data_IF_184878947451
#
_entry.id   IF_184878947451
#
_cell.length_a   1.000
_cell.length_b   1.000
_cell.length_c   1.000
_cell.angle_alpha   90.00
_cell.angle_beta   90.00
_cell.angle_gamma   90.00
#
_symmetry.space_group_name_H-M   'P 1'
#
loop_
_entity.id
_entity.type
_entity.pdbx_description
1 polymer ?
#
# COMPACT_ATOMS: atom_id res chain seq x y z
N UNK A 1 -18.17 11.44 -10.42
CA UNK A 1 -16.90 10.91 -9.26
C UNK A 1 -15.86 10.29 -9.60
N UNK A 2 -14.60 10.62 -8.81
CA UNK A 2 -13.92 9.28 -8.33
C UNK A 2 -13.73 8.56 -7.40
N UNK A 3 -13.28 7.51 -7.66
CA UNK A 3 -13.25 6.58 -5.95
C UNK A 3 -12.04 6.18 -6.33
N UNK A 4 -11.86 5.93 -5.20
CA UNK A 4 -10.32 5.02 -4.73
C UNK A 4 -10.64 4.03 -5.39
N UNK A 5 -9.02 3.20 -6.68
CA UNK A 5 -9.72 2.00 -6.55
C UNK A 5 -8.84 1.42 -5.23
N UNK A 6 -9.40 -0.20 -4.85
CA UNK A 6 -8.88 -0.81 -3.70
C UNK A 6 -7.76 -1.37 -3.84
N UNK A 7 -7.58 -2.10 -4.88
CA UNK A 7 -6.16 -2.44 -5.82
C UNK A 7 -5.86 -1.95 -6.72
N UNK A 8 -4.59 -1.17 -6.65
CA UNK A 8 -3.57 -0.62 -7.54
C UNK A 8 -2.25 -0.75 -7.43
N UNK A 9 -1.84 -0.26 -9.08
CA UNK A 9 -0.14 -1.07 -9.63
C UNK A 9 0.44 -0.40 -7.93
N UNK A 10 2.26 -0.29 -8.11
CA UNK A 10 2.97 -0.27 -7.17
C UNK A 10 2.42 1.69 -7.47
N UNK A 11 3.20 2.04 -8.68
CA UNK A 11 3.14 3.32 -9.41
C UNK A 11 1.81 3.71 -9.39
N UNK A 12 0.69 3.54 -9.10
CA UNK A 12 -0.35 4.24 -8.94
C UNK A 12 -0.61 4.23 -7.21
N UNK A 13 -0.29 3.40 -6.63
CA UNK A 13 -0.53 3.04 -5.18
C UNK A 13 1.07 4.71 -4.22
N UNK A 14 2.14 4.68 -5.30
CA UNK A 14 3.05 5.59 -4.79
C UNK A 14 2.25 6.96 -4.99
N UNK A 15 1.69 7.32 -5.91
CA UNK A 15 0.77 8.21 -5.82
C UNK A 15 -0.21 8.72 -4.77
N UNK A 16 -0.98 7.83 -4.51
CA UNK A 16 -2.51 7.36 -3.33
C UNK A 16 -1.94 7.80 -2.48
N UNK A 17 -0.99 6.85 -1.91
CA UNK A 17 -0.34 6.65 -0.67
C UNK A 17 0.87 7.80 -0.25
N UNK A 18 1.85 8.45 -0.87
CA UNK A 18 2.87 9.23 -0.54
C UNK A 18 4.02 8.31 -0.33
N UNK A 19 3.42 7.35 -0.64
CA UNK A 19 5.11 5.94 0.21
C UNK A 19 5.86 6.35 -1.31
N UNK A 20 7.39 5.70 -1.02
CA UNK A 20 8.11 5.24 -2.30
C UNK A 20 7.12 3.88 -2.53
N UNK A 21 8.11 3.70 -4.23
CA UNK A 21 7.93 2.95 -4.80
C UNK A 21 8.70 1.49 -4.43
N UNK A 22 10.00 1.87 -3.87
CA UNK A 22 10.76 0.97 -3.28
C UNK A 22 10.65 0.19 -1.61
N UNK A 23 9.63 0.86 -1.18
CA UNK A 23 9.12 0.32 0.17
C UNK A 23 8.07 -0.20 -0.53
N UNK A 24 7.14 0.16 -0.91
CA UNK A 24 5.93 -0.63 -1.59
C UNK A 24 6.46 -2.28 -2.14
N UNK A 25 7.12 -1.71 -3.13
CA UNK A 25 8.17 -3.29 -3.82
C UNK A 25 8.09 -4.26 -2.81
N UNK A 26 9.20 -3.80 -1.77
CA UNK A 26 9.59 -4.93 -0.52
C UNK A 26 8.47 -5.31 -0.37
N UNK A 27 7.62 -4.30 -0.10
CA UNK A 27 6.66 -4.64 1.44
C UNK A 27 5.19 -5.92 0.38
N UNK A 28 5.55 -5.46 -0.68
CA UNK A 28 4.91 -7.07 -1.63
C UNK A 28 5.59 -8.06 -2.01
N UNK A 29 7.00 -7.75 -1.84
CA UNK A 29 7.82 -9.09 -1.52
C UNK A 29 7.70 -10.01 -0.59
N UNK A 30 7.97 -9.14 0.60
CA UNK A 30 8.16 -10.24 2.20
C UNK A 30 6.95 -10.25 2.51
N UNK A 31 6.00 -9.75 1.72
CA UNK A 31 4.68 -9.64 2.55
C UNK A 31 4.07 -8.89 3.67
N UNK A 32 4.96 -7.62 4.14
CA UNK A 32 4.41 -6.43 4.91
C UNK A 32 3.26 -5.83 4.24
N UNK A 33 3.23 -5.61 3.02
CA UNK A 33 2.66 -4.68 2.39
C UNK A 33 1.19 -5.50 2.27
N UNK A 34 -0.36 -5.55 2.41
CA UNK A 34 -1.56 -6.05 1.78
C UNK A 34 -1.24 -5.72 -0.12
N UNK A 35 -1.31 -7.08 -0.62
CA UNK A 35 -1.29 -7.08 -1.94
C UNK A 35 -1.76 -8.58 -2.38
N UNK A 36 -2.41 -8.23 -3.88
CA UNK A 36 -2.13 -9.52 -4.43
C UNK A 36 -1.34 -9.61 -5.70
N UNK A 37 -1.17 -10.69 -6.33
CA UNK A 37 -0.36 -10.66 -7.71
C UNK A 37 -0.88 -11.18 -8.83
N UNK A 38 -1.08 -10.26 -9.95
CA UNK A 38 -1.82 -10.55 -11.35
C UNK A 38 -0.66 -10.86 -11.78
N UNK A 39 -0.37 -12.29 -12.65
CA UNK A 39 0.95 -12.46 -13.34
C UNK A 39 2.45 -12.41 -12.90
N UNK A 40 3.04 -11.00 -13.36
CA UNK A 40 3.76 -10.47 -13.06
C UNK A 40 3.88 -9.24 -12.13
N UNK A 41 2.56 -8.87 -11.91
CA UNK A 41 2.08 -7.70 -11.55
C UNK A 41 1.98 -7.22 -10.08
N UNK A 42 1.85 -6.74 -9.00
CA UNK A 42 1.66 -6.55 -8.07
C UNK A 42 0.57 -5.32 -8.30
N UNK A 43 -0.70 -5.88 -7.76
CA UNK A 43 -1.84 -5.04 -7.25
C UNK A 43 -1.33 -4.88 -5.36
N UNK A 44 -1.72 -3.59 -4.80
CA UNK A 44 -1.84 -3.63 -3.70
C UNK A 44 -2.99 -3.11 -3.06
N UNK A 45 -3.46 -3.60 -2.09
CA UNK A 45 -4.44 -2.89 -1.62
C UNK A 45 -4.34 -2.12 -0.45
N UNK A 46 -4.58 -1.04 -1.22
CA UNK A 46 -4.86 0.23 -0.50
C UNK A 46 -5.51 0.55 0.45
N UNK A 47 -7.16 0.07 1.18
CA UNK A 47 -7.62 0.35 2.23
C UNK A 47 -6.95 -0.54 3.23
N UNK A 48 -6.66 -1.65 3.26
CA UNK A 48 -6.12 -2.73 4.03
C UNK A 48 -4.54 -1.70 4.36
N UNK A 49 -3.46 -1.59 3.46
CA UNK A 49 -2.58 -0.77 3.59
C UNK A 49 -2.79 0.37 4.38
N UNK A 50 -3.43 1.35 4.15
CA UNK A 50 -3.54 2.26 5.06
C UNK A 50 -4.04 2.20 6.63
N UNK A 51 -4.89 1.16 6.30
CA UNK A 51 -5.65 0.74 7.73
C UNK A 51 -4.47 0.05 8.28
N UNK A 52 -3.43 -0.62 7.94
CA UNK A 52 -2.08 -1.39 8.43
C UNK A 52 -1.22 0.07 9.39
N UNK A 53 -1.17 0.89 8.30
CA UNK A 53 0.00 2.26 8.16
C UNK A 53 -0.13 2.62 9.65
N UNK A 54 -1.74 3.27 9.78
CA UNK A 54 -2.77 4.04 10.81
C UNK A 54 -2.32 3.13 12.10
N UNK A 55 -2.68 2.09 11.95
CA UNK A 55 -2.49 1.62 13.33
C UNK A 55 -0.62 1.56 14.07
N UNK A 56 -0.41 1.32 13.03
CA UNK A 56 1.54 1.34 13.39
C UNK A 56 1.60 2.53 13.81
N UNK A 57 1.17 4.13 12.83
CA UNK A 57 1.52 5.22 13.16
C UNK A 57 0.75 5.43 14.32
N UNK A 58 -0.31 5.11 15.01
CA UNK A 58 -0.93 5.43 15.80
C UNK A 58 -0.04 4.87 16.88
N UNK A 59 0.60 3.64 17.27
CA UNK A 59 1.57 3.54 17.88
C UNK A 59 2.81 4.62 18.10
N UNK A 60 3.07 5.31 17.41
CA UNK A 60 4.12 5.85 17.69
C UNK A 60 3.71 7.40 17.49
N UNK A 61 2.34 7.64 16.78
CA UNK A 61 2.39 9.07 16.72
C UNK A 61 1.84 9.64 17.94
N UNK A 62 1.38 9.38 18.19
CA UNK A 62 1.45 9.91 19.01
C UNK A 62 1.88 10.66 19.15
N UNK A 63 2.59 11.39 19.09
CA UNK A 63 2.75 12.18 19.22
C UNK A 63 2.37 13.17 18.94
#
# INVERSE_FOLDING_TARGET
MQQMQPFQKIADAVKTTGLSAYFLRQGCRDGSVPHIKSGSVYFVNIPALLRKLGAESNTAGDV
#
